data_IF_266352490886
#
_entry.id   IF_266352490886
#
_cell.length_a   1.000
_cell.length_b   1.000
_cell.length_c   1.000
_cell.angle_alpha   90.00
_cell.angle_beta   90.00
_cell.angle_gamma   90.00
#
_symmetry.space_group_name_H-M   'P 1'
#
loop_
_entity.id
_entity.type
_entity.pdbx_description
1 polymer ?
#
# COMPACT_ATOMS: atom_id res chain seq x y z
N UNK A 1 -12.31 -20.53 -31.44
CA UNK A 1 -13.44 -21.37 -30.10
C UNK A 1 -13.12 -22.47 -31.45
N UNK A 2 -12.71 -23.67 -31.67
CA UNK A 2 -13.28 -24.60 -31.74
C UNK A 2 -14.30 -25.48 -30.82
N UNK A 3 -15.46 -26.01 -31.78
CA UNK A 3 -16.28 -26.98 -30.96
C UNK A 3 -15.53 -28.51 -31.23
N UNK A 4 -15.40 -29.28 -29.57
CA UNK A 4 -15.46 -30.38 -29.83
C UNK A 4 -16.26 -31.40 -30.09
N UNK A 5 -16.75 -32.15 -31.00
CA UNK A 5 -17.62 -32.64 -31.14
C UNK A 5 -17.17 -33.71 -32.10
N UNK A 6 -16.62 -34.97 -31.65
CA UNK A 6 -16.64 -36.05 -32.15
C UNK A 6 -17.92 -36.96 -31.75
N UNK A 7 -18.37 -37.17 -32.56
CA UNK A 7 -19.68 -38.28 -32.82
C UNK A 7 -19.47 -39.08 -31.57
N UNK A 8 -19.58 -39.76 -30.19
CA UNK A 8 -19.80 -40.90 -29.58
C UNK A 8 -18.88 -41.53 -28.82
N UNK A 9 -17.32 -39.86 -28.65
CA UNK A 9 -16.58 -40.21 -28.01
C UNK A 9 -16.55 -39.41 -26.50
N UNK A 10 -17.26 -39.17 -25.30
CA UNK A 10 -17.25 -38.68 -24.52
C UNK A 10 -15.67 -38.95 -23.51
N UNK A 11 -14.75 -37.81 -24.18
CA UNK A 11 -13.46 -37.65 -23.38
C UNK A 11 -13.85 -36.44 -22.95
N UNK A 12 -14.20 -36.62 -21.72
CA UNK A 12 -14.13 -34.98 -21.04
C UNK A 12 -12.71 -34.90 -20.85
N UNK A 13 -12.07 -34.17 -21.82
CA UNK A 13 -10.98 -33.57 -21.84
C UNK A 13 -10.57 -32.04 -21.08
N UNK A 14 -10.27 -32.31 -19.50
CA UNK A 14 -9.67 -31.32 -19.07
C UNK A 14 -8.10 -31.41 -18.96
N UNK A 15 -8.07 -29.20 -18.78
CA UNK A 15 -6.56 -29.54 -18.95
C UNK A 15 -5.97 -28.68 -20.13
N UNK A 16 -4.43 -28.32 -19.65
CA UNK A 16 -3.57 -27.89 -20.68
C UNK A 16 -2.69 -28.88 -21.59
N UNK A 17 -2.70 -29.05 -23.17
CA UNK A 17 -1.97 -29.67 -23.79
C UNK A 17 -0.86 -29.22 -24.03
N UNK A 18 0.67 -28.98 -23.61
CA UNK A 18 1.62 -28.81 -24.12
C UNK A 18 2.03 -26.97 -24.00
N UNK A 19 0.89 -26.11 -23.27
CA UNK A 19 0.94 -25.17 -23.28
C UNK A 19 0.49 -23.96 -24.18
N UNK A 20 0.07 -25.41 -25.08
CA UNK A 20 -0.49 -24.84 -26.83
C UNK A 20 -2.04 -24.39 -26.76
N UNK A 21 -2.61 -25.66 -26.08
CA UNK A 21 -4.39 -25.61 -25.98
C UNK A 21 -4.62 -25.91 -24.39
N UNK A 22 -5.76 -25.19 -24.03
CA UNK A 22 -6.59 -25.52 -22.82
C UNK A 22 -7.70 -25.90 -23.06
N UNK A 23 -8.13 -27.03 -22.76
CA UNK A 23 -9.60 -27.92 -22.67
C UNK A 23 -10.24 -27.37 -21.29
N UNK A 24 -11.52 -27.28 -21.38
CA UNK A 24 -12.34 -26.84 -20.47
C UNK A 24 -13.78 -26.57 -20.27
N UNK A 25 -14.93 -26.96 -19.76
CA UNK A 25 -16.06 -26.94 -19.84
C UNK A 25 -16.51 -25.13 -19.30
N UNK A 26 -16.86 -24.64 -19.86
CA UNK A 26 -17.52 -22.85 -19.84
C UNK A 26 -18.67 -23.25 -20.41
N UNK A 27 -19.93 -22.84 -19.61
CA UNK A 27 -21.41 -22.38 -19.56
C UNK A 27 -21.95 -24.07 -20.56
N UNK A 28 -21.45 -24.92 -20.04
CA UNK A 28 -22.10 -26.68 -20.68
C UNK A 28 -21.59 -26.44 -22.00
N UNK A 29 -20.53 -25.63 -22.48
CA UNK A 29 -19.39 -25.89 -23.29
C UNK A 29 -18.40 -26.54 -23.65
N UNK A 30 -18.36 -27.45 -24.26
CA UNK A 30 -16.69 -27.67 -24.27
C UNK A 30 -15.44 -26.62 -25.07
N UNK A 31 -15.19 -26.00 -24.74
CA UNK A 31 -14.30 -25.12 -25.19
C UNK A 31 -12.45 -25.94 -25.60
N UNK A 32 -12.08 -25.13 -26.75
CA UNK A 32 -10.48 -25.27 -26.79
C UNK A 32 -9.95 -23.95 -26.87
N UNK A 33 -9.22 -23.43 -25.89
CA UNK A 33 -8.42 -21.69 -26.03
C UNK A 33 -7.20 -22.10 -26.48
N UNK A 34 -6.43 -21.32 -27.63
CA UNK A 34 -4.71 -21.29 -26.74
C UNK A 34 -4.45 -20.84 -25.72
N UNK A 35 -3.84 -21.60 -25.14
CA UNK A 35 -3.23 -21.22 -24.26
C UNK A 35 -2.05 -20.35 -24.41
N UNK A 36 -2.10 -18.60 -23.75
CA UNK A 36 -1.74 -17.20 -24.04
C UNK A 36 -1.28 -17.08 -22.51
N UNK A 37 0.27 -16.93 -22.21
CA UNK A 37 0.41 -16.28 -21.26
C UNK A 37 0.77 -15.36 -21.69
N UNK A 38 0.19 -14.00 -20.65
CA UNK A 38 0.14 -12.76 -21.05
C UNK A 38 1.71 -12.11 -20.76
N UNK A 39 2.38 -11.87 -21.48
CA UNK A 39 3.59 -11.23 -21.08
C UNK A 39 3.27 -9.85 -19.77
N UNK A 40 3.28 -10.06 -19.45
CA UNK A 40 3.75 -9.06 -18.15
C UNK A 40 4.76 -7.95 -18.85
N UNK A 41 4.80 -6.94 -19.13
CA UNK A 41 6.07 -5.98 -19.75
C UNK A 41 6.24 -5.57 -18.20
N UNK A 42 7.35 -5.69 -17.53
CA UNK A 42 7.75 -5.14 -16.52
C UNK A 42 8.65 -3.57 -16.97
N UNK A 43 7.77 -2.83 -17.62
CA UNK A 43 8.26 -1.49 -17.94
C UNK A 43 8.61 -0.52 -16.74
N UNK A 44 9.77 0.50 -17.15
CA UNK A 44 10.13 1.38 -16.20
C UNK A 44 8.80 2.20 -15.28
N UNK A 45 7.68 2.80 -16.15
CA UNK A 45 6.79 2.75 -15.06
C UNK A 45 5.67 2.61 -14.27
N UNK A 46 5.63 1.15 -14.95
CA UNK A 46 5.22 0.22 -14.00
C UNK A 46 6.08 -0.32 -12.27
N UNK A 47 7.23 0.16 -12.67
CA UNK A 47 8.15 -0.71 -11.45
C UNK A 47 8.29 0.30 -10.71
N UNK A 48 7.98 1.87 -11.39
CA UNK A 48 7.92 3.32 -10.35
C UNK A 48 7.07 3.19 -9.69
N UNK A 49 5.81 2.76 -10.02
CA UNK A 49 4.65 2.42 -9.12
C UNK A 49 4.49 2.09 -8.03
N UNK A 50 4.95 0.82 -8.59
CA UNK A 50 4.94 -0.45 -7.70
C UNK A 50 5.73 -0.47 -6.25
N UNK A 51 6.62 1.05 -6.53
CA UNK A 51 8.10 1.24 -5.31
C UNK A 51 7.35 1.68 -4.96
N UNK A 52 6.45 2.94 -5.55
CA UNK A 52 6.14 4.22 -4.64
C UNK A 52 4.70 3.41 -3.76
N UNK A 53 4.35 2.62 -4.37
CA UNK A 53 2.95 1.30 -3.83
C UNK A 53 4.12 0.82 -2.27
N UNK A 54 4.92 0.45 -2.51
CA UNK A 54 5.67 -0.48 -1.75
C UNK A 54 6.01 0.80 -0.86
N UNK A 55 6.38 1.88 -0.74
CA UNK A 55 6.72 2.65 0.63
C UNK A 55 5.43 2.81 1.46
N UNK A 56 4.19 2.95 0.81
CA UNK A 56 3.37 3.12 1.66
C UNK A 56 2.92 1.66 2.39
N UNK A 57 2.97 0.88 1.39
CA UNK A 57 2.95 -1.20 2.18
C UNK A 57 3.66 -1.09 3.43
N UNK A 58 4.94 -0.84 3.16
CA UNK A 58 5.78 -0.79 4.07
C UNK A 58 5.41 0.46 5.37
N UNK A 59 5.08 1.03 5.08
CA UNK A 59 4.72 2.18 6.17
C UNK A 59 3.04 1.80 6.92
N UNK A 60 2.55 1.09 6.25
CA UNK A 60 1.57 -0.06 7.08
C UNK A 60 2.00 -1.10 7.67
N UNK A 61 2.94 -1.64 7.26
CA UNK A 61 3.57 -2.95 8.07
C UNK A 61 3.94 -2.27 9.67
N UNK A 62 4.04 -1.21 9.79
CA UNK A 62 4.88 -0.66 11.00
C UNK A 62 3.84 -0.10 12.02
N UNK A 63 2.53 -0.33 11.50
CA UNK A 63 1.69 -0.41 12.64
C UNK A 63 1.44 -1.48 12.82
N UNK A 64 1.37 -1.57 14.51
CA UNK A 64 1.28 -3.01 15.26
C UNK A 64 -0.05 -3.16 15.03
N UNK A 65 -0.54 -4.33 14.50
CA UNK A 65 -2.05 -5.28 14.98
C UNK A 65 -1.88 -5.72 16.57
N UNK A 66 -3.08 -6.23 16.67
CA UNK A 66 -3.77 -7.28 18.41
C UNK A 66 -2.66 -8.16 18.25
N UNK A 67 -1.45 -8.05 19.15
CA UNK A 67 -1.10 -9.13 19.29
C UNK A 67 -0.79 -9.91 21.11
N UNK A 68 -0.35 -10.56 21.54
CA UNK A 68 0.23 -10.70 23.48
C UNK A 68 0.67 -9.55 23.99
N UNK A 69 1.34 -8.83 23.53
CA UNK A 69 1.89 -7.35 24.30
C UNK A 69 1.30 -6.45 24.14
N UNK A 70 0.53 -6.26 22.83
CA UNK A 70 -0.62 -5.22 22.80
C UNK A 70 -1.74 -5.67 22.38
N UNK A 71 -2.93 -5.80 22.75
CA UNK A 71 -4.04 -6.64 23.23
C UNK A 71 -4.77 -6.17 21.94
N UNK A 72 -4.99 -4.23 21.96
CA UNK A 72 -5.72 -3.67 21.42
C UNK A 72 -5.01 -3.27 20.16
N UNK A 73 -4.10 -3.61 19.61
CA UNK A 73 -2.97 -3.31 19.09
C UNK A 73 -2.90 -1.64 18.99
N UNK A 74 -1.86 -0.98 18.32
CA UNK A 74 -1.41 0.59 18.54
C UNK A 74 -2.34 1.05 18.14
N UNK A 75 -2.24 2.74 18.80
CA UNK A 75 -3.13 3.66 18.83
C UNK A 75 -3.67 4.01 17.78
N UNK A 76 -2.57 3.98 16.69
CA UNK A 76 -3.00 4.22 15.42
C UNK A 76 -3.68 3.51 14.43
N UNK A 77 -3.67 1.96 15.03
CA UNK A 77 -4.49 0.75 14.75
C UNK A 77 -6.23 0.91 15.32
N UNK A 78 -6.30 1.62 16.09
CA UNK A 78 -7.39 1.92 17.10
C UNK A 78 -8.06 2.53 16.00
N UNK A 79 -7.32 4.21 15.87
CA UNK A 79 -8.13 5.08 15.17
C UNK A 79 -8.24 4.73 13.79
N UNK A 80 -7.51 3.84 12.88
CA UNK A 80 -7.79 3.31 11.39
C UNK A 80 -9.21 2.68 11.91
N UNK A 81 -9.33 1.49 12.81
CA UNK A 81 -10.40 0.81 12.88
C UNK A 81 -11.77 1.80 13.51
N UNK A 82 -11.44 2.88 14.00
CA UNK A 82 -12.95 3.64 14.16
C UNK A 82 -13.15 4.46 12.88
N UNK A 83 -11.58 5.38 11.94
CA UNK A 83 -12.05 5.69 10.93
C UNK A 83 -12.88 4.73 9.51
N UNK A 84 -12.24 3.65 9.77
CA UNK A 84 -12.62 2.62 8.08
C UNK A 84 -13.84 2.20 8.44
N UNK A 85 -14.67 2.74 7.39
CA UNK A 85 -16.06 2.20 7.23
C UNK A 85 -16.29 0.76 7.14
N UNK A 86 -17.18 0.45 7.55
CA UNK A 86 -17.75 -1.24 7.72
C UNK A 86 -17.49 -1.67 6.78
N UNK A 87 -17.12 -3.07 5.92
CA UNK A 87 -16.80 -3.62 4.71
C UNK A 87 -15.63 -3.55 4.17
N UNK A 88 -14.72 -2.56 4.80
CA UNK A 88 -13.09 -2.80 4.00
C UNK A 88 -12.41 -2.96 5.29
N UNK A 89 -11.22 -3.17 4.51
CA UNK A 89 -9.68 -3.67 5.57
C UNK A 89 -9.32 -2.28 5.62
N UNK A 90 -8.52 -2.18 6.65
CA UNK A 90 -8.48 -0.79 7.67
C UNK A 90 -6.82 -0.49 6.92
N UNK A 91 -6.05 -1.14 6.68
CA UNK A 91 -4.93 -1.03 6.05
C UNK A 91 -5.05 -0.43 4.47
N UNK A 92 -6.36 -1.00 3.44
CA UNK A 92 -6.40 -0.76 1.92
C UNK A 92 -7.05 0.80 2.36
N UNK A 93 -8.00 1.14 3.08
CA UNK A 93 -8.55 2.22 3.44
C UNK A 93 -7.64 3.39 3.65
N UNK A 94 -6.90 2.75 4.71
CA UNK A 94 -5.52 3.90 5.11
C UNK A 94 -4.56 4.62 3.56
N UNK A 95 -4.31 2.74 2.61
CA UNK A 95 -3.10 3.36 1.54
C UNK A 95 -4.06 4.60 0.82
N UNK A 96 -5.43 3.52 0.62
CA UNK A 96 -6.13 4.45 -0.33
C UNK A 96 -6.12 6.24 -0.45
N UNK A 97 -5.82 6.75 1.13
CA UNK A 97 -5.78 8.15 1.08
C UNK A 97 -4.15 8.67 -0.09
N UNK A 98 -3.52 7.92 0.08
CA UNK A 98 -2.49 8.24 -0.64
C UNK A 98 -1.86 7.68 -2.16
N UNK A 99 -3.00 7.28 -2.69
CA UNK A 99 -3.02 6.76 -3.89
C UNK A 99 -3.31 7.86 -4.91
N UNK A 100 -3.91 8.87 -4.61
CA UNK A 100 -3.77 10.12 -5.99
C UNK A 100 -2.39 10.70 -5.88
N UNK A 101 -1.56 10.79 -4.78
CA UNK A 101 -0.31 11.22 -4.61
C UNK A 101 0.89 9.75 -5.50
N UNK A 102 0.64 8.52 -5.30
CA UNK A 102 0.98 7.47 -6.07
C UNK A 102 1.03 7.60 -7.30
N UNK A 103 -0.18 7.38 -7.66
CA UNK A 103 -0.51 6.85 -9.21
C UNK A 103 0.30 7.83 -10.14
N UNK A 104 1.00 8.89 -9.99
CA UNK A 104 1.12 10.59 -10.41
C UNK A 104 2.84 10.95 -10.26
N UNK A 105 3.54 11.16 -11.28
CA UNK A 105 5.21 11.04 -10.82
C UNK A 105 5.17 12.72 -10.75
N UNK A 106 3.95 13.48 -10.63
CA UNK A 106 4.12 14.84 -10.42
C UNK A 106 3.22 15.06 -9.11
N UNK A 107 2.15 13.90 -8.35
CA UNK A 107 2.05 14.37 -7.23
C UNK A 107 2.68 13.55 -6.48
N UNK A 108 3.78 12.73 -6.86
CA UNK A 108 4.66 12.34 -5.65
C UNK A 108 5.72 13.67 -5.85
N UNK A 109 6.11 14.17 -6.73
CA UNK A 109 6.87 15.45 -6.52
C UNK A 109 6.39 16.45 -5.72
N UNK A 110 5.21 16.53 -5.57
CA UNK A 110 4.58 17.79 -4.79
C UNK A 110 4.73 16.69 -3.38
N UNK A 111 4.29 15.47 -3.35
CA UNK A 111 4.14 15.16 -1.75
C UNK A 111 5.82 15.47 -1.35
N UNK A 112 6.58 15.32 -2.11
CA UNK A 112 8.26 15.43 -1.45
C UNK A 112 8.51 16.83 -1.44
N UNK A 113 8.41 17.63 -2.00
CA UNK A 113 8.65 19.06 -2.06
C UNK A 113 7.59 19.58 -0.71
N UNK A 114 6.81 19.24 -0.55
CA UNK A 114 5.90 19.46 0.31
C UNK A 114 6.86 19.56 1.81
N UNK A 115 7.41 18.12 2.19
CA UNK A 115 7.92 17.31 3.31
C UNK A 115 8.98 18.34 3.21
N UNK A 116 9.89 18.36 2.10
CA UNK A 116 11.37 19.29 1.85
C UNK A 116 11.33 20.67 2.16
N UNK A 117 9.67 20.93 1.65
CA UNK A 117 9.94 22.74 2.37
C UNK A 117 9.38 22.88 3.37
N UNK A 118 9.33 21.96 4.69
CA UNK A 118 9.10 22.11 5.77
C UNK A 118 10.14 21.57 6.90
N UNK A 119 11.38 22.34 6.10
CA UNK A 119 12.75 22.19 6.36
C UNK A 119 13.42 22.03 8.25
N UNK A 120 12.53 23.11 8.98
CA UNK A 120 12.25 22.36 10.40
C UNK A 120 12.37 21.44 11.16
N UNK A 121 11.22 20.54 10.19
CA UNK A 121 10.88 19.17 11.00
C UNK A 121 11.53 17.90 10.15
N UNK A 122 11.95 18.37 9.49
CA UNK A 122 12.60 17.13 8.08
C UNK A 122 13.61 16.52 8.77
N UNK A 123 13.97 17.13 10.02
CA UNK A 123 15.01 15.79 10.90
C UNK A 123 14.48 14.64 11.53
N UNK A 124 13.34 15.36 12.05
CA UNK A 124 11.89 14.98 12.86
C UNK A 124 11.04 13.77 12.46
N UNK A 125 11.01 14.12 11.35
CA UNK A 125 10.78 13.12 10.50
C UNK A 125 11.19 11.49 9.95
N UNK A 126 13.16 12.28 9.62
CA UNK A 126 13.88 10.99 9.67
C UNK A 126 14.37 10.11 10.83
N UNK A 127 14.34 11.10 11.74
CA UNK A 127 14.61 10.04 13.29
C UNK A 127 13.61 9.17 13.17
N UNK A 128 12.61 9.54 13.91
CA UNK A 128 11.20 9.00 13.86
C UNK A 128 11.27 7.75 13.04
N UNK A 129 10.96 7.88 11.40
CA UNK A 129 11.17 6.85 10.82
C UNK A 129 12.09 5.72 10.70
N UNK A 130 13.71 6.37 11.06
CA UNK A 130 14.63 5.03 11.60
C UNK A 130 14.42 4.89 12.49
N UNK A 131 13.87 4.91 13.73
CA UNK A 131 13.78 4.25 15.13
C UNK A 131 12.32 3.26 14.65
N UNK A 132 11.20 3.51 13.64
CA UNK A 132 10.35 2.65 13.36
C UNK A 132 11.19 1.80 12.36
N UNK A 133 12.56 1.47 11.97
CA UNK A 133 13.13 0.53 11.29
C UNK A 133 12.61 1.13 9.57
N UNK A 134 12.29 2.21 9.21
CA UNK A 134 12.34 2.01 7.97
C UNK A 134 13.66 2.44 7.15
N UNK A 135 13.74 1.89 5.81
CA UNK A 135 15.08 2.09 5.42
C UNK A 135 14.46 2.50 3.96
N UNK A 136 15.75 3.24 3.46
CA UNK A 136 15.81 3.79 2.04
C UNK A 136 15.04 2.67 1.02
N UNK A 137 13.66 2.87 0.16
CA UNK A 137 12.91 1.89 -0.53
C UNK A 137 13.83 1.82 -1.99
N UNK A 138 15.41 1.50 -1.87
CA UNK A 138 16.00 1.44 -3.47
C UNK A 138 15.41 0.99 -4.39
N UNK A 139 14.93 1.36 -5.68
CA UNK A 139 14.06 1.03 -6.93
C UNK A 139 14.72 0.06 -7.76
N UNK A 140 14.09 -0.29 -8.55
CA UNK A 140 14.87 -1.10 -9.80
C UNK A 140 15.49 0.03 -10.54
N UNK A 141 16.25 0.02 -11.50
CA UNK A 141 16.66 0.88 -12.76
C UNK A 141 16.17 1.70 -12.98
N UNK A 142 16.35 3.24 -12.97
CA UNK A 142 15.88 4.63 -13.37
C UNK A 142 15.08 4.55 -12.11
N UNK A 143 14.14 4.31 -11.39
CA UNK A 143 13.18 4.53 -10.29
C UNK A 143 14.00 5.50 -8.94
N UNK A 144 13.76 6.44 -8.56
CA UNK A 144 14.02 6.95 -7.44
C UNK A 144 13.84 6.98 -6.42
N UNK A 145 15.08 6.91 -5.25
CA UNK A 145 14.88 6.10 -3.86
C UNK A 145 14.04 7.43 -3.15
N UNK A 146 12.75 5.97 -2.26
CA UNK A 146 12.29 6.98 -1.23
C UNK A 146 12.81 6.81 -0.21
N UNK A 147 13.29 7.90 0.20
CA UNK A 147 13.53 7.97 1.67
C UNK A 147 12.77 7.86 2.85
N UNK A 148 12.87 7.16 4.06
CA UNK A 148 13.04 7.08 5.05
C UNK A 148 11.67 7.85 5.64
N UNK A 149 12.08 9.36 5.70
CA UNK A 149 11.00 10.16 6.08
C UNK A 149 9.97 10.71 5.06
N UNK A 150 10.49 10.37 3.52
CA UNK A 150 9.06 10.31 2.80
C UNK A 150 8.24 9.19 3.04
N UNK A 151 8.58 7.73 3.37
CA UNK A 151 7.74 6.95 3.73
C UNK A 151 6.90 6.79 5.11
N UNK A 152 6.99 7.62 5.96
CA UNK A 152 6.58 8.13 7.26
C UNK A 152 5.42 9.28 7.12
N UNK A 153 6.17 10.41 6.35
CA UNK A 153 5.15 11.54 6.18
C UNK A 153 4.27 11.24 4.65
N UNK A 154 4.23 9.95 3.80
CA UNK A 154 3.49 9.60 3.08
C UNK A 154 1.95 8.98 4.38
N UNK A 155 2.51 8.68 5.38
CA UNK A 155 1.40 7.69 6.73
C UNK A 155 0.91 9.10 7.56
N UNK A 156 1.73 9.98 7.44
CA UNK A 156 1.23 11.28 8.20
C UNK A 156 0.06 12.11 7.21
N UNK A 157 0.41 12.06 6.28
CA UNK A 157 -0.65 12.59 5.13
C UNK A 157 -1.68 12.28 4.92
N UNK A 158 -1.76 10.56 4.83
CA UNK A 158 -2.88 9.49 5.15
C UNK A 158 -4.28 9.64 6.13
N UNK A 159 -3.29 9.98 7.57
CA UNK A 159 -3.66 9.98 8.92
C UNK A 159 -4.46 11.83 8.67
N UNK A 160 -3.57 12.57 8.27
CA UNK A 160 -4.54 13.76 8.01
C UNK A 160 -5.63 13.93 7.11
N UNK A 161 -5.56 12.80 5.70
CA UNK A 161 -6.54 13.18 4.91
C UNK A 161 -7.97 12.52 5.85
N UNK A 162 -7.83 11.66 7.09
CA UNK A 162 -8.71 10.85 7.48
C UNK A 162 -9.26 11.62 8.62
N UNK A 163 -8.62 12.64 8.92
CA UNK A 163 -8.56 13.76 10.19
C UNK A 163 -8.37 12.62 11.30
N UNK A 164 -7.19 11.51 11.41
CA UNK A 164 -7.71 10.89 12.25
C UNK A 164 -7.32 11.60 13.95
N UNK A 165 -7.96 10.95 14.91
CA UNK A 165 -8.30 11.99 15.66
C UNK A 165 -8.38 10.81 17.29
N UNK A 166 -7.53 11.34 18.38
CA UNK A 166 -7.96 10.59 19.79
C UNK A 166 -8.40 11.40 21.12
N UNK A 167 -8.18 11.09 21.96
CA UNK A 167 -8.02 12.23 23.04
C UNK A 167 -6.90 12.66 23.00
N UNK A 168 -5.40 12.16 23.01
CA UNK A 168 -4.11 12.91 23.05
C UNK A 168 -3.43 12.94 22.04
N UNK A 169 -3.89 12.48 20.42
CA UNK A 169 -3.36 12.64 19.05
C UNK A 169 -4.08 13.08 18.61
N UNK A 170 -4.07 14.06 18.10
CA UNK A 170 -5.15 14.35 16.82
C UNK A 170 -3.74 14.90 15.13
N UNK A 171 -4.67 14.29 14.07
CA UNK A 171 -3.67 14.99 12.74
C UNK A 171 -4.97 15.00 12.20
N UNK A 172 -5.72 16.36 12.15
CA UNK A 172 -6.51 16.96 11.13
C UNK A 172 -5.83 18.10 10.64
N UNK A 173 -4.53 18.63 10.69
CA UNK A 173 -3.99 19.85 9.67
C UNK A 173 -3.01 18.80 9.27
N UNK A 174 -2.50 19.77 7.98
CA UNK A 174 -1.75 19.22 7.22
C UNK A 174 0.02 18.82 7.58
N UNK A 175 0.37 18.18 7.41
CA UNK A 175 1.37 17.54 8.32
C UNK A 175 2.75 18.36 8.00
N UNK A 176 2.54 19.42 7.66
CA UNK A 176 3.80 20.28 7.58
C UNK A 176 3.42 21.31 8.53
N UNK A 177 2.25 21.62 9.51
CA UNK A 177 2.19 22.54 10.15
C UNK A 177 2.49 21.55 11.66
N UNK A 178 2.23 20.67 11.19
CA UNK A 178 2.67 19.09 12.60
C UNK A 178 3.60 20.40 13.26
N UNK A 179 3.46 20.59 15.00
CA UNK A 179 4.93 20.65 15.85
C UNK A 179 5.43 19.62 15.86
N UNK A 180 7.09 19.60 16.44
CA UNK A 180 8.07 18.29 16.51
C UNK A 180 7.50 17.04 17.63
N UNK A 181 6.76 17.56 18.75
CA UNK A 181 5.60 16.73 19.16
C UNK A 181 4.85 15.80 18.95
N UNK A 182 3.69 16.39 17.89
CA UNK A 182 3.30 15.91 17.05
C UNK A 182 3.89 15.05 16.14
N UNK A 183 4.85 15.23 15.26
CA UNK A 183 5.38 14.17 14.74
C UNK A 183 5.90 13.07 15.19
N UNK A 184 6.29 12.81 16.48
CA UNK A 184 6.88 11.95 17.45
C UNK A 184 6.01 11.46 18.23
N UNK A 185 4.31 12.15 18.28
CA UNK A 185 3.63 11.42 18.80
C UNK A 185 3.50 10.41 17.63
N UNK A 186 2.91 10.88 16.59
CA UNK A 186 2.37 10.57 15.26
C UNK A 186 2.99 8.98 15.05
N UNK A 187 4.61 8.93 15.37
CA UNK A 187 5.49 7.84 15.42
C UNK A 187 5.01 6.88 16.28
N UNK A 188 5.21 7.65 17.79
CA UNK A 188 5.31 6.65 18.56
C UNK A 188 3.62 5.88 18.74
N UNK A 189 2.69 6.71 18.35
CA UNK A 189 1.29 5.85 17.79
C UNK A 189 1.36 4.44 17.01
N UNK A 190 2.40 4.18 16.38
CA UNK A 190 2.71 3.10 15.60
C UNK A 190 2.88 1.72 16.46
N UNK A 191 2.91 2.02 17.72
CA UNK A 191 3.26 0.76 18.92
C UNK A 191 2.95 0.70 19.97
N UNK A 192 2.71 2.30 20.45
CA UNK A 192 2.02 1.94 21.58
C UNK A 192 0.55 1.95 21.84
N UNK A 193 -0.08 1.65 23.00
CA UNK A 193 -1.68 2.13 23.21
C UNK A 193 -1.44 2.80 24.86
N UNK A 194 -1.89 4.73 23.95
CA UNK A 194 -1.20 5.36 25.53
C UNK A 194 -3.33 5.53 25.93
N UNK A 195 -3.12 5.05 27.39
CA UNK A 195 -4.61 5.20 28.29
C UNK A 195 -5.41 6.62 27.65
#
# INVERSE_FOLDING_TARGET
>A
MAKVTAPLLSMDASGAIGDAMVHFNWKGKHVVRNWLKPTNPQTIHQKIVRQKMAAMGKNSVKIETPKATLLAGSKMYQMLKVATPAGQIWNAHFGKQTMDHVKDDANMVALSSALFGCASTVGVWRENATTLGMEVLAGDQYATNISPELQLYMGGYAAYKLALSSYTSKYDTHPCNWPVEAISNFATDYHTVKA
#
